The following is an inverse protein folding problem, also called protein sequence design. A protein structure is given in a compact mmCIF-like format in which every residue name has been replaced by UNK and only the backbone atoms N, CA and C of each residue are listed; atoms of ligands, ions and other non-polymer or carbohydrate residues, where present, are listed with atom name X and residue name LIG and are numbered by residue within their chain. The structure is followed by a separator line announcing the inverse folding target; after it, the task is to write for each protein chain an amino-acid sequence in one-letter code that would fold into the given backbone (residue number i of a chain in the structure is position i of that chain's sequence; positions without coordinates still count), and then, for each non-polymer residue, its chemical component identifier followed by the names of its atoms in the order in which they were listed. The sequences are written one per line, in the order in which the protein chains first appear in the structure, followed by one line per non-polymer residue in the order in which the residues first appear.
data_IF_602003831343
#
_entry.id   IF_602003831343
#
_cell.length_a   1.000
_cell.length_b   1.000
_cell.length_c   1.000
_cell.angle_alpha   90.00
_cell.angle_beta   90.00
_cell.angle_gamma   90.00
#
_symmetry.space_group_name_H-M   'P 1'
#
loop_
_entity.id
_entity.type
_entity.pdbx_description
1 polymer ?
#
# COMPACT_ATOMS: atom_id res chain seq x y z
N UNK A 1 23.88 -37.89 -55.45
CA UNK A 1 24.85 -37.47 -54.01
C UNK A 1 24.25 -36.61 -53.29
N UNK A 2 23.13 -36.67 -52.82
CA UNK A 2 23.13 -37.01 -50.93
C UNK A 2 23.38 -36.12 -50.21
N UNK A 3 22.79 -35.19 -49.86
CA UNK A 3 21.97 -35.16 -48.54
C UNK A 3 22.80 -34.47 -47.63
N UNK A 4 21.79 -34.09 -46.53
CA UNK A 4 21.81 -33.19 -45.15
C UNK A 4 23.00 -32.20 -44.63
N UNK A 5 21.65 -31.31 -44.84
CA UNK A 5 22.21 -30.46 -43.85
C UNK A 5 20.87 -29.56 -42.84
N UNK A 6 20.39 -30.41 -41.97
CA UNK A 6 19.47 -30.09 -41.87
C UNK A 6 19.39 -30.98 -39.71
N UNK A 7 20.44 -30.56 -39.43
CA UNK A 7 20.51 -30.63 -37.98
C UNK A 7 21.07 -29.69 -37.04
N UNK A 8 20.75 -28.73 -36.38
CA UNK A 8 20.99 -27.58 -35.30
C UNK A 8 20.43 -25.94 -35.17
N UNK A 9 19.27 -26.13 -34.69
CA UNK A 9 18.80 -24.64 -34.29
C UNK A 9 17.53 -25.09 -33.58
N UNK A 10 17.33 -26.14 -32.97
CA UNK A 10 15.95 -26.34 -32.24
C UNK A 10 15.97 -26.52 -30.31
N UNK A 11 17.26 -26.46 -29.81
CA UNK A 11 17.53 -26.77 -28.42
C UNK A 11 18.20 -25.29 -27.74
N UNK A 12 18.02 -24.10 -28.55
CA UNK A 12 18.11 -22.94 -27.95
C UNK A 12 16.96 -21.93 -27.93
N UNK A 13 16.15 -22.27 -28.72
CA UNK A 13 14.44 -21.71 -28.97
C UNK A 13 13.62 -22.46 -27.48
N UNK A 14 13.74 -23.63 -27.14
CA UNK A 14 12.61 -24.19 -25.89
C UNK A 14 13.58 -23.73 -24.96
N UNK A 15 15.14 -23.80 -24.66
CA UNK A 15 15.62 -23.03 -23.47
C UNK A 15 15.22 -21.84 -23.60
N UNK A 16 15.27 -20.92 -24.12
CA UNK A 16 14.63 -19.50 -23.87
C UNK A 16 13.40 -19.38 -23.64
N UNK A 17 12.36 -20.17 -24.34
CA UNK A 17 10.92 -20.46 -23.76
C UNK A 17 10.99 -20.66 -22.23
N UNK A 18 11.58 -21.51 -21.87
CA UNK A 18 11.56 -21.93 -19.95
C UNK A 18 12.06 -20.88 -19.28
N UNK A 19 12.95 -19.78 -19.89
CA UNK A 19 13.36 -18.87 -19.10
C UNK A 19 12.26 -17.47 -18.79
N UNK A 20 11.41 -17.15 -20.04
CA UNK A 20 10.28 -16.55 -20.18
C UNK A 20 9.13 -17.00 -19.33
N UNK A 21 9.13 -18.10 -18.94
CA UNK A 21 7.98 -18.85 -18.16
C UNK A 21 8.00 -18.55 -16.60
N UNK A 22 9.21 -18.41 -15.49
CA UNK A 22 9.34 -17.86 -14.64
C UNK A 22 8.59 -16.65 -14.24
N UNK A 23 8.14 -16.21 -13.32
CA UNK A 23 7.79 -15.27 -12.88
C UNK A 23 8.84 -14.69 -12.18
N UNK A 24 9.53 -13.84 -12.70
CA UNK A 24 11.09 -12.77 -12.00
C UNK A 24 10.32 -12.21 -10.72
N UNK A 25 9.66 -13.65 -9.94
CA UNK A 25 9.98 -13.04 -8.24
C UNK A 25 11.58 -12.22 -8.04
N UNK A 26 11.22 -11.35 -8.03
CA UNK A 26 12.70 -10.50 -7.48
C UNK A 26 12.45 -10.89 -6.18
N UNK A 27 14.25 -11.17 -5.71
CA UNK A 27 14.96 -11.63 -4.60
C UNK A 27 14.52 -10.95 -3.20
N UNK A 28 13.63 -11.09 -2.77
CA UNK A 28 13.14 -9.89 -1.18
C UNK A 28 14.51 -10.05 -0.50
N UNK A 29 14.22 -8.65 -0.29
CA UNK A 29 15.12 -8.62 0.85
C UNK A 29 14.95 -8.52 2.25
N UNK A 30 15.74 -8.83 3.02
CA UNK A 30 15.01 -9.07 4.58
C UNK A 30 15.16 -7.32 5.31
N UNK A 31 14.49 -6.54 4.69
CA UNK A 31 14.67 -5.61 5.18
C UNK A 31 12.58 -4.85 5.64
N UNK A 32 12.48 -5.10 6.65
CA UNK A 32 11.04 -4.74 7.12
C UNK A 32 10.55 -3.30 6.87
N UNK A 33 11.21 -2.51 7.78
CA UNK A 33 11.01 -1.18 7.56
C UNK A 33 11.32 -0.89 6.35
N UNK A 34 11.86 -0.76 5.05
CA UNK A 34 12.43 -0.42 4.02
C UNK A 34 10.82 -1.12 3.33
N UNK A 35 10.83 -1.95 2.97
CA UNK A 35 9.70 -2.74 2.33
C UNK A 35 8.17 -2.11 2.65
N UNK A 36 7.99 -2.15 4.14
CA UNK A 36 7.06 -1.46 4.95
C UNK A 36 6.79 0.20 4.28
N UNK A 37 7.92 0.57 4.04
CA UNK A 37 8.00 2.40 3.53
C UNK A 37 7.18 2.20 2.01
N UNK A 38 7.70 1.28 1.64
CA UNK A 38 7.55 0.87 -0.22
C UNK A 38 5.72 0.75 -0.03
N UNK A 39 5.64 -0.11 0.14
CA UNK A 39 4.31 -0.42 0.85
C UNK A 39 3.25 0.55 0.75
N UNK A 40 3.41 1.11 2.27
CA UNK A 40 2.47 2.43 1.87
C UNK A 40 2.83 3.91 1.42
N UNK A 41 3.89 4.02 0.28
CA UNK A 41 4.03 4.74 -0.43
C UNK A 41 3.36 4.15 -1.75
N UNK A 42 3.18 2.91 -2.30
CA UNK A 42 2.71 2.45 -3.39
C UNK A 42 1.18 2.71 -3.06
N UNK A 43 0.60 2.00 -1.49
CA UNK A 43 -1.15 2.96 -1.47
C UNK A 43 -0.95 3.86 -1.29
N UNK A 44 -0.22 4.88 -1.17
CA UNK A 44 -0.61 6.26 -1.32
C UNK A 44 -0.49 6.77 -3.19
N UNK A 45 0.21 6.43 -3.70
CA UNK A 45 -0.32 6.22 -5.59
C UNK A 45 -1.30 5.73 -5.65
N UNK A 46 -1.66 4.33 -5.15
CA UNK A 46 -2.46 3.75 -6.42
C UNK A 46 -4.03 4.06 -5.74
N UNK A 47 -4.08 5.15 -4.59
CA UNK A 47 -5.37 5.61 -4.07
C UNK A 47 -5.75 6.49 -5.10
N UNK A 48 -5.18 7.20 -5.26
CA UNK A 48 -4.98 8.14 -6.22
C UNK A 48 -5.83 8.27 -7.65
N UNK A 49 -7.27 9.32 -7.86
CA UNK A 49 -7.83 8.90 -8.65
C UNK A 49 -7.40 9.46 -10.11
N UNK A 50 -7.03 10.31 -9.88
CA UNK A 50 -6.15 11.12 -11.10
C UNK A 50 -5.23 10.25 -12.42
N UNK A 51 -4.79 8.91 -11.58
CA UNK A 51 -3.73 8.48 -12.13
C UNK A 51 -4.50 7.09 -12.60
N UNK A 52 -5.73 7.16 -12.91
CA UNK A 52 -6.32 5.89 -13.55
C UNK A 52 -8.22 6.41 -13.76
N UNK A 53 -8.60 6.32 -12.72
CA UNK A 53 -10.28 6.87 -12.98
C UNK A 53 -10.47 8.00 -13.54
N UNK A 54 -9.89 9.15 -13.16
CA UNK A 54 -10.42 10.30 -13.84
C UNK A 54 -10.08 10.63 -15.10
N UNK A 55 -8.93 10.08 -15.96
CA UNK A 55 -8.84 9.61 -16.92
C UNK A 55 -9.35 8.65 -17.73
N UNK A 56 -9.89 7.71 -16.93
CA UNK A 56 -10.93 6.90 -17.56
C UNK A 56 -12.11 7.40 -18.10
N UNK A 57 -12.68 8.15 -16.91
CA UNK A 57 -13.56 8.96 -17.01
C UNK A 57 -14.27 9.93 -18.30
N UNK A 58 -13.17 10.79 -18.38
CA UNK A 58 -13.02 11.62 -19.24
C UNK A 58 -12.79 11.08 -20.62
N UNK A 59 -12.08 9.92 -20.82
CA UNK A 59 -11.41 9.19 -22.48
C UNK A 59 -12.73 8.59 -22.77
N UNK A 60 -13.55 7.97 -21.59
CA UNK A 60 -15.06 7.52 -22.19
C UNK A 60 -16.41 7.96 -22.05
N UNK A 61 -16.18 9.52 -21.88
CA UNK A 61 -17.47 10.20 -22.60
C UNK A 61 -18.02 10.43 -21.29
N UNK A 62 -18.00 9.92 -20.11
CA UNK A 62 -18.46 9.83 -18.64
C UNK A 62 -18.21 11.10 -17.76
N UNK A 63 -17.79 12.15 -18.39
CA UNK A 63 -17.58 13.51 -17.56
C UNK A 63 -19.09 14.23 -17.95
N UNK A 64 -19.96 13.87 -18.61
CA UNK A 64 -20.56 15.05 -19.45
C UNK A 64 -22.39 14.20 -18.45
N UNK A 65 -23.24 15.19 -18.37
CA UNK A 65 -24.44 14.88 -18.40
C UNK A 65 -24.79 13.92 -17.15
N UNK A 66 -23.85 14.49 -15.99
CA UNK A 66 -23.98 13.89 -14.81
C UNK A 66 -24.00 12.16 -14.64
N UNK A 67 -23.18 11.84 -15.99
CA UNK A 67 -22.86 10.20 -15.67
C UNK A 67 -21.89 9.77 -14.49
N UNK A 68 -21.09 10.52 -14.55
CA UNK A 68 -20.08 10.45 -13.17
C UNK A 68 -20.23 9.92 -12.23
N UNK A 69 -21.83 10.57 -11.75
CA UNK A 69 -22.01 10.04 -10.40
C UNK A 69 -22.61 8.46 -10.34
N UNK A 70 -22.93 8.34 -11.63
CA UNK A 70 -23.16 6.71 -11.87
C UNK A 70 -22.01 5.58 -12.08
N UNK A 71 -20.44 6.43 -11.38
CA UNK A 71 -18.90 5.41 -11.19
C UNK A 71 -19.28 4.99 -10.00
N UNK A 72 -20.18 5.47 -9.08
CA UNK A 72 -20.01 4.58 -7.22
C UNK A 72 -19.71 3.15 -7.42
N UNK A 73 -18.64 2.85 -7.01
CA UNK A 73 -18.59 1.65 -6.35
C UNK A 73 -19.58 0.78 -6.07
N UNK A 74 -20.22 -0.77 -6.65
CA UNK A 74 -21.23 -1.13 -5.62
C UNK A 74 -20.93 -1.61 -4.64
N UNK A 75 -22.18 -1.74 -4.02
CA UNK A 75 -21.59 -2.31 -2.66
C UNK A 75 -21.36 -3.65 -2.41
N UNK A 76 -19.79 -4.13 -1.42
CA UNK A 76 -19.52 -5.33 -1.50
C UNK A 76 -19.01 -5.79 -2.53
N UNK A 77 -18.22 -4.89 -3.54
CA UNK A 77 -17.32 -4.99 -4.20
C UNK A 77 -16.31 -5.46 -4.43
N UNK A 78 -15.65 -4.26 -2.98
CA UNK A 78 -14.39 -4.36 -2.68
C UNK A 78 -14.37 -4.44 -0.99
N UNK A 79 -13.74 -5.03 0.06
CA UNK A 79 -13.54 -4.73 1.48
C UNK A 79 -13.50 -3.60 1.96
N UNK A 80 -14.12 -3.01 3.18
CA UNK A 80 -14.50 -1.80 3.51
C UNK A 80 -12.87 -1.64 4.39
N UNK A 81 -12.59 -0.51 4.80
CA UNK A 81 -11.60 -0.87 6.12
C UNK A 81 -11.53 -1.51 7.31
N UNK A 82 -12.51 -1.44 7.66
CA UNK A 82 -13.40 -2.07 9.00
C UNK A 82 -13.09 -3.62 8.57
N UNK A 83 -13.29 -4.14 7.68
CA UNK A 83 -13.37 -5.81 7.05
C UNK A 83 -11.53 -6.21 7.52
N UNK A 84 -11.12 -5.02 6.74
CA UNK A 84 -9.35 -5.21 6.69
C UNK A 84 -9.03 -5.36 7.97
N UNK A 85 -9.30 -4.58 9.15
CA UNK A 85 -8.75 -4.23 10.13
C UNK A 85 -9.26 -5.53 10.64
N UNK A 86 -9.88 -5.99 10.98
CA UNK A 86 -10.01 -7.62 11.71
C UNK A 86 -9.46 -8.82 10.86
N UNK A 87 -8.66 -8.33 10.24
CA UNK A 87 -8.00 -9.47 10.17
C UNK A 87 -6.57 -9.74 10.60
N UNK A 88 -5.93 -10.83 10.41
CA UNK A 88 -4.40 -10.85 11.25
C UNK A 88 -3.42 -10.49 10.14
N UNK A 89 -2.24 -9.81 10.27
CA UNK A 89 -1.23 -9.08 9.72
C UNK A 89 -1.36 -9.70 8.18
N UNK A 90 -0.97 -11.48 8.31
CA UNK A 90 -0.62 -12.38 7.34
C UNK A 90 -1.85 -12.69 6.80
N UNK A 91 -3.57 -12.72 6.99
CA UNK A 91 -4.49 -12.79 6.68
C UNK A 91 -4.56 -11.45 5.59
N UNK A 92 -4.18 -10.13 6.10
CA UNK A 92 -4.74 -9.03 5.43
C UNK A 92 -3.87 -9.26 4.39
N UNK A 93 -2.33 -9.57 4.24
CA UNK A 93 -1.67 -9.48 3.07
C UNK A 93 -1.66 -10.41 2.25
N UNK A 94 -2.45 -11.69 2.69
CA UNK A 94 -2.82 -13.10 1.65
C UNK A 94 -4.55 -12.72 0.87
N UNK A 95 -5.29 -11.44 1.60
CA UNK A 95 -6.36 -11.36 0.98
C UNK A 95 -5.91 -10.40 -0.17
N UNK A 96 -5.37 -9.51 0.56
CA UNK A 96 -4.83 -7.73 -0.51
C UNK A 96 -3.69 -8.73 -1.86
N UNK A 97 -2.99 -9.67 -1.43
CA UNK A 97 -2.30 -10.45 -2.48
C UNK A 97 -2.95 -10.83 -4.00
N UNK A 98 -4.39 -11.52 -3.42
CA UNK A 98 -5.41 -12.79 -4.13
C UNK A 98 -6.05 -11.23 -4.56
N UNK A 99 -7.10 -10.21 -3.90
CA UNK A 99 -7.38 -8.82 -4.39
C UNK A 99 -6.49 -8.12 -5.39
N UNK A 100 -5.80 -8.16 -5.38
CA UNK A 100 -4.84 -7.63 -6.13
C UNK A 100 -4.66 -8.41 -7.87
N UNK A 101 -4.43 -9.69 -7.81
CA UNK A 101 -4.78 -10.79 -8.81
C UNK A 101 -6.17 -10.65 -10.02
N UNK A 102 -7.36 -10.43 -8.94
CA UNK A 102 -8.55 -10.61 -9.59
C UNK A 102 -8.56 -8.48 -9.93
N UNK A 103 -8.25 -7.68 -9.88
CA UNK A 103 -7.76 -6.60 -10.52
C UNK A 103 -6.91 -6.42 -11.16
N UNK A 104 -5.70 -6.80 -11.16
CA UNK A 104 -5.22 -7.43 -12.68
C UNK A 104 -6.15 -7.94 -13.89
N UNK A 105 -6.83 -8.85 -13.49
CA UNK A 105 -7.55 -9.94 -14.32
C UNK A 105 -8.91 -9.17 -14.89
N UNK A 106 -9.22 -8.19 -14.16
CA UNK A 106 -10.29 -7.15 -14.39
C UNK A 106 -9.97 -5.95 -15.37
N UNK A 107 -8.37 -5.49 -14.81
CA UNK A 107 -7.77 -4.35 -15.55
C UNK A 107 -7.72 -4.75 -17.12
N UNK A 108 -7.46 -6.06 -17.26
CA UNK A 108 -6.63 -6.71 -18.75
C UNK A 108 -8.31 -6.94 -19.34
N UNK A 109 -9.12 -7.60 -18.87
CA UNK A 109 -10.51 -7.19 -19.17
C UNK A 109 -11.01 -6.14 -19.85
N UNK A 110 -11.17 -4.45 -19.51
CA UNK A 110 -11.02 -3.32 -19.34
C UNK A 110 -10.14 -3.10 -20.45
N UNK A 111 -8.84 -3.54 -20.65
CA UNK A 111 -8.52 -2.84 -21.74
C UNK A 111 -8.66 -3.04 -23.28
N UNK A 112 -9.79 -4.26 -23.20
CA UNK A 112 -10.91 -4.19 -24.63
C UNK A 112 -11.58 -2.83 -24.95
N UNK A 113 -11.60 -2.63 -23.63
CA UNK A 113 -13.08 -1.29 -24.03
C UNK A 113 -12.15 0.13 -24.08
N UNK A 114 -10.84 0.08 -23.93
CA UNK A 114 -10.63 1.42 -23.67
C UNK A 114 -9.45 2.02 -25.45
N UNK A 115 -10.70 3.36 -26.21
CA UNK A 115 -10.22 3.17 -27.14
C UNK A 115 -8.83 4.40 -27.76
N UNK A 116 -8.54 4.99 -26.93
CA UNK A 116 -7.02 5.73 -27.02
C UNK A 116 -5.69 4.88 -26.53
N UNK A 117 -4.56 5.12 -27.42
CA UNK A 117 -3.57 4.76 -26.92
C UNK A 117 -3.09 5.33 -25.78
N UNK A 118 -3.16 6.94 -24.94
CA UNK A 118 -2.79 7.11 -24.18
C UNK A 118 -3.45 6.77 -22.72
N UNK A 119 -4.88 6.32 -22.62
CA UNK A 119 -5.60 5.66 -21.54
C UNK A 119 -5.13 4.06 -21.69
N UNK A 120 -4.64 3.42 -22.55
CA UNK A 120 -3.75 2.12 -22.68
C UNK A 120 -2.65 2.04 -22.05
N UNK A 121 -1.73 3.82 -22.27
CA UNK A 121 -0.44 3.36 -21.33
C UNK A 121 -1.00 3.84 -19.71
N UNK A 122 -2.15 4.47 -19.65
CA UNK A 122 -2.01 4.86 -18.00
C UNK A 122 -2.29 3.48 -17.48
N UNK A 123 -3.40 2.28 -17.92
CA UNK A 123 -3.80 1.16 -17.76
C UNK A 123 -2.68 0.02 -17.50
N UNK A 124 -1.59 0.25 -18.25
CA UNK A 124 -0.34 -0.75 -18.22
C UNK A 124 0.41 -0.27 -17.07
N UNK A 125 0.68 1.23 -17.21
CA UNK A 125 0.86 1.48 -15.80
C UNK A 125 0.27 1.04 -14.73
N UNK A 126 -0.78 1.03 -14.55
CA UNK A 126 -0.91 0.69 -12.96
C UNK A 126 -0.98 -0.98 -12.98
N UNK A 127 -1.32 -1.58 -14.22
CA UNK A 127 -1.01 -3.11 -14.33
C UNK A 127 -0.09 -3.08 -13.83
N UNK A 128 1.23 -2.16 -13.91
CA UNK A 128 2.81 -2.47 -13.85
C UNK A 128 3.22 -2.69 -11.50
N UNK A 129 1.88 -1.24 -11.71
CA UNK A 129 2.40 -0.60 -9.73
C UNK A 129 1.50 -1.68 -9.23
N UNK A 130 0.78 -2.45 -9.97
CA UNK A 130 0.09 -3.42 -8.97
C UNK A 130 1.00 -4.49 -9.00
N UNK A 131 1.34 -4.91 -10.06
CA UNK A 131 2.63 -6.21 -10.16
C UNK A 131 3.70 -6.04 -9.00
N UNK A 132 4.40 -4.78 -9.26
CA UNK A 132 5.29 -3.97 -8.00
C UNK A 132 4.59 -4.49 -6.80
N UNK A 133 3.70 -4.16 -6.52
CA UNK A 133 2.73 -4.47 -4.63
C UNK A 133 2.56 -4.84 -4.48
N UNK A 134 2.44 -6.47 -5.65
CA UNK A 134 1.84 -7.39 -4.97
C UNK A 134 3.53 -8.48 -4.58
N UNK A 135 4.51 -8.25 -5.63
CA UNK A 135 5.72 -8.59 -5.17
C UNK A 135 6.26 -8.32 -3.75
N UNK A 136 5.73 -6.76 -2.98
CA UNK A 136 6.19 -6.16 -1.80
C UNK A 136 5.35 -7.14 -0.83
N UNK A 137 3.83 -7.08 -1.01
CA UNK A 137 3.37 -7.71 -0.06
C UNK A 137 3.93 -9.27 -0.22
N UNK A 138 3.75 -10.04 -0.97
CA UNK A 138 5.08 -11.75 -1.03
C UNK A 138 6.00 -11.47 -0.16
N UNK A 139 7.21 -10.90 -0.53
CA UNK A 139 8.00 -10.39 0.50
C UNK A 139 7.49 -10.01 2.29
N UNK A 140 6.55 -9.17 1.88
CA UNK A 140 6.11 -8.67 3.43
C UNK A 140 5.56 -10.06 4.35
N UNK A 141 4.95 -10.77 3.50
CA UNK A 141 4.69 -12.07 4.25
C UNK A 141 5.42 -13.09 5.12
N UNK A 142 7.13 -13.14 4.12
CA UNK A 142 7.44 -14.54 4.27
C UNK A 142 8.56 -13.14 5.70
N UNK A 143 8.36 -12.05 5.97
CA UNK A 143 9.29 -11.39 7.01
C UNK A 143 8.10 -11.44 7.90
N UNK A 144 6.88 -11.78 8.06
CA UNK A 144 5.97 -12.06 9.30
C UNK A 144 6.22 -13.71 9.74
N UNK A 145 6.32 -13.56 10.86
CA UNK A 145 6.30 -14.63 11.69
C UNK A 145 5.75 -16.08 11.56
N UNK A 146 5.89 -17.29 11.13
CA UNK A 146 4.45 -18.11 11.05
C UNK A 146 4.04 -18.06 12.56
N UNK A 147 2.74 -17.99 12.25
CA UNK A 147 1.84 -17.83 13.32
C UNK A 147 1.49 -19.21 13.58
N UNK A 148 1.52 -20.16 15.08
CA UNK A 148 0.84 -21.17 15.44
C UNK A 148 -0.63 -20.91 15.21
N UNK A 149 -0.94 -20.03 14.79
CA UNK A 149 -2.25 -19.41 14.56
C UNK A 149 -3.47 -20.98 14.07
N UNK A 150 -3.61 -21.82 14.96
CA UNK A 150 -5.01 -22.40 14.16
C UNK A 150 -6.18 -21.54 14.69
N UNK A 151 -6.69 -20.93 13.55
CA UNK A 151 -7.79 -19.64 13.12
C UNK A 151 -8.40 -20.78 12.75
N UNK A 152 -9.98 -21.82 12.80
CA UNK A 152 -10.47 -22.09 12.26
C UNK A 152 -11.02 -21.58 11.08
N UNK A 153 -10.90 -22.68 9.84
CA UNK A 153 -11.65 -21.55 8.60
C UNK A 153 -12.90 -20.65 8.48
N UNK A 154 -12.60 -19.39 8.97
CA UNK A 154 -13.97 -18.77 8.90
C UNK A 154 -14.31 -19.21 7.51
N UNK A 155 -15.76 -19.60 7.31
CA UNK A 155 -16.38 -19.80 5.97
C UNK A 155 -16.23 -18.58 4.71
N UNK A 156 -15.62 -18.82 4.37
CA UNK A 156 -15.07 -17.44 3.38
C UNK A 156 -16.96 -18.05 2.19
N UNK A 157 -17.77 -17.21 2.83
CA UNK A 157 -18.50 -16.30 1.86
C UNK A 157 -18.26 -16.82 0.31
N UNK A 158 -18.91 -17.87 -0.20
CA UNK A 158 -18.65 -17.58 -1.80
C UNK A 158 -18.92 -16.78 -2.34
N UNK A 159 -18.23 -15.29 -2.81
CA UNK A 159 -18.39 -14.82 -3.52
C UNK A 159 -18.82 -15.29 -4.54
N UNK A 160 -19.59 -15.43 -4.89
CA UNK A 160 -20.42 -15.65 -6.02
C UNK A 160 -20.18 -14.85 -7.24
N UNK A 161 -19.21 -14.92 -8.02
CA UNK A 161 -19.16 -13.72 -9.34
C UNK A 161 -20.15 -14.20 -9.85
N UNK A 162 -21.17 -13.04 -10.28
CA UNK A 162 -22.08 -13.65 -11.26
C UNK A 162 -21.36 -14.27 -12.69
N UNK A 163 -21.88 -15.09 -12.68
CA UNK A 163 -21.33 -15.49 -14.31
C UNK A 163 -21.63 -14.27 -15.40
N UNK A 164 -20.70 -13.84 -15.82
CA UNK A 164 -20.99 -12.89 -16.94
C UNK A 164 -22.35 -12.69 -17.91
N UNK A 165 -23.55 -12.18 -17.71
CA UNK A 165 -24.87 -12.12 -18.16
C UNK A 165 -24.47 -11.89 -19.37
N UNK A 166 -24.33 -12.75 -20.79
CA UNK A 166 -23.96 -11.93 -22.22
C UNK A 166 -24.70 -11.16 -22.70
N UNK A 167 -24.36 -9.88 -23.43
CA UNK A 167 -25.07 -8.69 -24.18
C UNK A 167 -25.26 -7.66 -22.90
N UNK A 168 -24.23 -7.09 -22.02
CA UNK A 168 -23.56 -5.31 -21.67
C UNK A 168 -23.64 -4.86 -23.14
N UNK A 169 -24.37 -3.77 -23.26
CA UNK A 169 -23.69 -2.65 -24.26
C UNK A 169 -22.54 -1.95 -24.19
N UNK A 170 -22.05 -1.46 -24.96
CA UNK A 170 -20.53 -0.67 -24.55
C UNK A 170 -21.33 0.35 -23.75
N UNK A 171 -21.97 1.03 -23.44
CA UNK A 171 -22.30 2.34 -22.81
C UNK A 171 -22.37 1.47 -21.62
N UNK A 172 -22.97 0.22 -21.45
CA UNK A 172 -23.21 -0.24 -19.82
C UNK A 172 -21.75 -0.94 -19.30
N UNK A 173 -20.71 -1.17 -20.30
CA UNK A 173 -19.86 -1.79 -20.17
C UNK A 173 -18.51 -0.67 -19.48
N UNK A 174 -18.50 0.44 -20.29
CA UNK A 174 -17.75 1.66 -19.90
C UNK A 174 -18.10 1.75 -18.40
N UNK A 175 -19.57 1.91 -18.08
CA UNK A 175 -20.12 2.79 -16.80
C UNK A 175 -19.76 1.71 -15.84
N UNK A 176 -20.44 0.05 -16.08
CA UNK A 176 -19.13 -0.91 -15.30
C UNK A 176 -17.91 -0.49 -14.75
N UNK A 177 -16.67 -0.41 -16.06
CA UNK A 177 -15.52 -0.26 -16.06
C UNK A 177 -14.97 1.04 -14.94
N UNK A 178 -15.94 2.20 -15.20
CA UNK A 178 -16.14 3.00 -14.20
C UNK A 178 -16.01 2.67 -12.25
N UNK A 179 -17.39 2.26 -12.51
CA UNK A 179 -17.62 1.42 -11.12
C UNK A 179 -16.26 0.77 -10.53
N UNK A 180 -16.11 -0.16 -11.18
CA UNK A 180 -15.18 -0.99 -11.21
C UNK A 180 -13.52 -0.51 -10.72
N UNK A 181 -12.92 1.22 -10.93
CA UNK A 181 -12.22 1.71 -11.13
C UNK A 181 -12.53 2.51 -9.46
N UNK A 182 -13.45 2.98 -9.62
CA UNK A 182 -13.90 3.65 -8.48
C UNK A 182 -13.64 3.08 -6.73
N UNK A 183 -14.24 1.53 -7.06
CA UNK A 183 -14.12 0.92 -5.98
C UNK A 183 -12.56 0.05 -5.73
N UNK A 184 -11.77 -0.28 -6.69
CA UNK A 184 -10.13 -0.22 -6.68
C UNK A 184 -9.69 1.79 -5.97
N UNK A 185 -9.48 2.11 -6.23
CA UNK A 185 -9.16 3.39 -5.56
C UNK A 185 -9.90 3.52 -4.14
N UNK A 186 -11.24 3.26 -3.81
CA UNK A 186 -11.76 3.00 -2.51
C UNK A 186 -11.03 2.06 -1.69
N UNK A 187 -10.90 0.77 -2.34
CA UNK A 187 -10.33 0.20 -1.28
C UNK A 187 -8.55 0.42 -1.59
N UNK A 188 -7.89 0.81 -1.78
CA UNK A 188 -6.58 1.48 -2.11
C UNK A 188 -6.29 2.15 -0.58
N UNK A 189 -7.30 2.85 -1.09
CA UNK A 189 -7.73 4.13 0.44
C UNK A 189 -7.32 3.44 1.56
N UNK A 190 -8.59 2.26 1.78
CA UNK A 190 -8.42 1.45 3.15
C UNK A 190 -7.51 1.07 3.32
N UNK A 191 -7.02 -0.10 2.44
CA UNK A 191 -5.77 -0.89 2.80
C UNK A 191 -4.09 0.66 3.21
N UNK A 192 -4.37 1.70 2.55
CA UNK A 192 -3.42 2.45 3.15
C UNK A 192 -3.61 2.64 4.44
N UNK A 193 -5.04 3.59 5.04
CA UNK A 193 -5.15 3.48 6.27
C UNK A 193 -4.61 2.12 7.00
N UNK A 194 -4.62 1.11 7.00
CA UNK A 194 -4.21 -0.34 7.73
C UNK A 194 -2.72 -0.20 7.74
N UNK A 195 -2.01 -0.04 6.74
CA UNK A 195 -0.98 0.15 6.75
C UNK A 195 -0.35 1.32 7.92
N UNK A 196 -1.16 2.97 7.68
CA UNK A 196 -0.75 3.47 8.38
C UNK A 196 -0.51 3.38 9.84
N UNK A 197 -1.81 2.91 9.86
CA UNK A 197 -2.41 1.81 11.92
C UNK A 197 -1.28 0.93 12.19
N UNK A 198 -0.63 0.37 11.40
CA UNK A 198 0.40 -0.58 11.67
C UNK A 198 2.08 0.18 12.19
N UNK A 199 2.15 1.39 11.25
CA UNK A 199 3.80 1.75 11.45
C UNK A 199 3.12 2.97 13.25
N UNK A 200 2.10 2.99 13.06
CA UNK A 200 1.74 4.11 14.25
C UNK A 200 1.89 3.03 15.82
N UNK A 201 2.24 1.57 15.58
CA UNK A 201 2.17 0.76 17.01
C UNK A 201 3.22 1.10 18.37
N UNK A 202 3.03 0.99 19.26
CA UNK A 202 3.71 1.84 20.54
C UNK A 202 4.73 2.46 20.33
N UNK A 203 6.07 1.66 19.72
CA UNK A 203 7.48 2.21 19.98
C UNK A 203 7.66 3.46 19.18
N UNK A 204 6.58 4.07 18.26
CA UNK A 204 6.64 5.33 18.32
C UNK A 204 6.14 6.50 19.07
N UNK A 205 5.08 5.79 19.97
CA UNK A 205 4.73 6.71 21.22
C UNK A 205 5.67 7.29 21.96
N UNK A 206 6.44 6.17 22.31
CA UNK A 206 7.37 6.82 23.07
C UNK A 206 8.81 7.89 23.09
N UNK A 207 8.97 8.19 21.66
CA UNK A 207 9.64 9.64 21.56
C UNK A 207 9.30 10.87 21.71
N UNK A 208 8.24 11.02 22.59
CA UNK A 208 7.56 12.07 23.43
C UNK A 208 8.34 11.80 24.53
N UNK A 209 9.44 12.22 24.96
CA UNK A 209 9.82 12.42 26.02
C UNK A 209 9.20 13.68 26.85
N UNK A 210 8.48 13.62 27.78
CA UNK A 210 8.30 15.10 28.58
C UNK A 210 9.31 15.65 28.67
N UNK A 211 9.44 17.02 27.50
CA UNK A 211 10.32 18.00 28.24
C UNK A 211 10.59 17.99 29.81
N UNK A 212 11.93 17.67 30.28
CA UNK A 212 12.23 17.81 31.61
C UNK A 212 12.12 19.04 31.65
N UNK A 213 11.07 19.14 32.76
CA UNK A 213 10.95 20.46 33.67
C UNK A 213 12.05 20.59 34.67
N UNK A 214 12.61 21.34 35.02
CA UNK A 214 13.45 22.37 36.25
C UNK A 214 14.86 21.27 36.11
N UNK A 215 15.72 22.12 35.89
CA UNK A 215 16.99 22.89 36.81
C UNK A 215 17.92 24.42 36.37
N UNK A 216 16.93 25.36 36.62
CA UNK A 216 17.60 27.06 36.97
C UNK A 216 17.54 27.16 38.58
N UNK A 217 18.57 26.11 39.18
CA UNK A 217 19.01 26.72 40.00
C UNK A 217 20.10 27.40 40.63
N UNK A 218 19.80 28.60 40.22
CA UNK A 218 21.05 29.96 40.81
C UNK A 218 22.44 29.64 41.74
N UNK A 219 23.20 30.46 40.78
CA UNK A 219 24.17 31.07 41.15
C UNK A 219 24.69 32.73 40.94
N UNK A 220 23.97 33.69 41.07
CA UNK A 220 24.56 34.79 40.95
C UNK A 220 25.17 34.89 42.41
N UNK A 221 26.88 35.01 42.29
CA UNK A 221 27.80 35.61 43.54
C UNK A 221 27.35 37.02 43.23
N UNK A 222 26.52 37.72 44.60
CA UNK A 222 26.36 39.06 44.67
C UNK A 222 27.94 39.67 45.86
N UNK A 223 28.68 40.69 45.17
CA UNK A 223 29.58 40.80 45.61
C UNK A 223 28.73 41.92 46.29
N UNK A 224 29.42 42.07 47.50
CA UNK A 224 28.99 43.51 48.82
C UNK A 224 29.81 43.41 49.72
N UNK A 225 30.60 44.32 49.56
CA UNK A 225 31.76 45.42 50.38
C UNK A 225 31.94 46.27 50.97
N UNK A 226 31.56 46.20 52.56
CA UNK A 226 31.82 47.00 53.16
C UNK A 226 31.74 46.60 54.42
N UNK A 227 33.24 46.91 55.26
CA UNK A 227 33.08 46.95 56.46
C UNK A 227 32.10 47.51 57.70
N UNK A 228 31.98 47.27 59.09
CA UNK A 228 32.18 47.76 59.77
C UNK A 228 32.53 47.35 60.87
N UNK A 229 33.19 47.97 62.06
CA UNK A 229 34.29 47.29 63.10
C UNK A 229 33.75 46.98 64.67
N UNK A 230 34.12 45.81 64.98
CA UNK A 230 33.75 45.76 67.10
C UNK A 230 34.33 46.24 67.35
N UNK A 231 33.93 47.21 68.37
CA UNK A 231 35.14 47.29 69.48
C UNK A 231 35.77 46.40 70.73
N UNK A 232 36.88 46.02 71.42
CA UNK A 232 36.74 45.08 72.36
C UNK A 232 36.20 45.89 73.78
N UNK A 233 35.51 44.81 74.45
CA UNK A 233 35.17 45.37 76.01
C UNK A 233 36.05 45.51 76.87
N UNK A 234 36.42 46.79 77.83
CA UNK A 234 37.31 46.69 78.77
C UNK A 234 37.02 45.69 80.24
N UNK A 235 37.85 45.87 80.85
CA UNK A 235 38.43 44.99 81.46
C UNK A 235 37.27 44.93 83.16
N UNK A 236 37.64 43.96 83.76
CA UNK A 236 37.75 43.94 85.62
C UNK A 236 39.16 43.62 86.06
N UNK A 237 39.40 43.97 86.89
CA UNK A 237 40.92 43.75 87.53
C UNK A 237 40.68 42.87 88.94
N UNK A 238 41.87 42.74 88.96
CA UNK A 238 42.24 42.17 90.45
C UNK A 238 43.73 43.23 90.98
#
# INVERSE_FOLDING_TARGET
MQAQLLRRTLPSLVLGLLFLSTPAMGICLDKYQELFGQLQKQTDIMQCTSLLLDPYIKSQGLDKDGLKEHCRERPGAFPSKDALQRLSKREFLRTLHTMLGSILHRLTALQRDVPKAQDLETLNRAKQNIRGFRNNIHCMARLLPDSSETTEPTPAVPATSPSPTPTSDTFQRRLEGCRFLHGYHRFMHSVGQVFQEWGESPSRRRRHSPHGGLRKGVRRLQLSRRNKRLPPRGQLPR
#
